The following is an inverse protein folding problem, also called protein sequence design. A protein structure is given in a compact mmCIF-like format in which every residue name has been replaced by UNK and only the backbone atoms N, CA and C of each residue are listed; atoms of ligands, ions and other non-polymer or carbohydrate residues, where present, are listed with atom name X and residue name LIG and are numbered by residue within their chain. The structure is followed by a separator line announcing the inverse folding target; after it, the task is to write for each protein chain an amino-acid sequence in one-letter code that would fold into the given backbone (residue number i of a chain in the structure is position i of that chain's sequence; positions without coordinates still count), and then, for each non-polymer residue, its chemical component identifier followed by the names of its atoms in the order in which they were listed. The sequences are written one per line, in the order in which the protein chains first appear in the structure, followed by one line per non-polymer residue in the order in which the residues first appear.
data_IF_812474047023
#
_entry.id   IF_812474047023
#
_cell.length_a   1.000
_cell.length_b   1.000
_cell.length_c   1.000
_cell.angle_alpha   90.00
_cell.angle_beta   90.00
_cell.angle_gamma   90.00
#
_symmetry.space_group_name_H-M   'P 1'
#
loop_
_entity.id
_entity.type
_entity.pdbx_description
1 polymer ?
#
# COMPACT_ATOMS: atom_id res chain seq x y z
N UNK A 1 7.15 -6.94 -4.70
CA UNK A 1 7.40 -5.26 -4.11
C UNK A 1 6.80 -4.87 -2.71
N UNK A 2 6.87 -4.09 -2.45
CA UNK A 2 7.17 -3.76 -0.75
C UNK A 2 5.72 -3.07 -0.68
N UNK A 3 4.87 -3.36 -1.31
CA UNK A 3 3.50 -2.31 -1.17
C UNK A 3 3.46 -3.08 0.46
N UNK A 4 2.65 -4.20 0.71
CA UNK A 4 2.88 -4.65 2.37
C UNK A 4 3.87 -3.84 3.08
N UNK A 5 5.00 -3.99 3.48
CA UNK A 5 5.42 -2.94 4.42
C UNK A 5 5.23 -1.74 4.66
N UNK A 6 4.90 -1.11 3.22
CA UNK A 6 4.65 0.52 3.07
C UNK A 6 2.98 0.73 3.65
N UNK A 7 2.49 -0.17 3.43
CA UNK A 7 1.12 0.02 4.13
C UNK A 7 1.09 -0.44 5.54
N UNK A 8 1.64 -1.43 6.07
CA UNK A 8 1.82 -1.53 7.17
C UNK A 8 2.42 -0.51 8.09
N UNK A 9 2.93 0.34 7.55
CA UNK A 9 3.74 1.52 8.20
C UNK A 9 1.98 2.60 8.70
N UNK A 10 1.03 2.59 7.82
CA UNK A 10 -0.19 3.45 8.07
C UNK A 10 -0.41 2.76 8.99
N UNK A 11 -0.92 1.18 9.24
CA UNK A 11 -1.57 0.79 10.38
C UNK A 11 -0.69 1.28 11.69
N UNK A 12 0.54 0.76 11.80
CA UNK A 12 1.24 1.66 12.84
C UNK A 12 1.20 2.77 13.09
N UNK A 13 0.66 3.84 12.29
CA UNK A 13 0.82 5.59 12.64
C UNK A 13 -0.60 5.61 12.57
N UNK A 14 -1.44 4.23 13.11
CA UNK A 14 -2.89 4.39 13.98
C UNK A 14 -3.80 5.06 12.77
N UNK A 15 -4.28 5.31 11.79
CA UNK A 15 -5.06 5.22 10.74
C UNK A 15 -6.30 4.84 10.93
N UNK A 16 -7.57 5.21 10.94
CA UNK A 16 -8.66 4.73 10.14
C UNK A 16 -8.85 4.19 8.98
N UNK A 17 -7.84 5.25 7.71
CA UNK A 17 -8.78 5.41 6.79
C UNK A 17 -7.16 5.06 5.91
N UNK A 18 -7.22 4.02 5.04
CA UNK A 18 -6.00 3.62 4.25
C UNK A 18 -6.36 3.36 3.22
N UNK A 19 -5.73 4.43 1.74
CA UNK A 19 -6.06 4.27 0.52
C UNK A 19 -5.15 3.76 -0.30
N UNK A 20 -4.81 2.76 -1.06
CA UNK A 20 -4.25 2.03 -2.00
C UNK A 20 -4.79 2.02 -3.33
N UNK A 21 -4.15 2.56 -4.11
CA UNK A 21 -4.34 2.92 -5.76
C UNK A 21 -3.02 2.31 -6.95
N UNK A 22 -3.63 1.40 -6.98
CA UNK A 22 -2.53 0.63 -8.45
C UNK A 22 -3.34 1.28 -9.94
N UNK A 23 -2.45 1.88 -10.49
CA UNK A 23 -2.74 2.39 -11.77
C UNK A 23 -2.00 1.69 -12.91
N UNK A 24 -2.31 1.03 -13.27
CA UNK A 24 -1.62 0.38 -14.66
C UNK A 24 -1.65 0.95 -16.28
N UNK A 25 -0.94 1.96 -16.90
CA UNK A 25 -1.04 2.58 -17.78
C UNK A 25 -0.43 2.07 -19.36
N UNK A 26 -0.68 0.99 -20.04
CA UNK A 26 0.14 0.60 -20.86
C UNK A 26 0.44 1.62 -22.08
N UNK A 27 -0.17 2.71 -22.27
CA UNK A 27 -0.09 3.85 -23.24
C UNK A 27 0.95 4.87 -23.04
N UNK A 28 1.11 5.74 -21.39
CA UNK A 28 2.45 5.66 -20.79
C UNK A 28 3.35 4.77 -20.47
N UNK A 29 3.40 3.64 -21.00
CA UNK A 29 4.23 2.36 -19.85
C UNK A 29 4.64 2.97 -18.63
N UNK A 30 3.41 3.20 -18.13
CA UNK A 30 3.52 3.82 -16.15
C UNK A 30 2.68 2.60 -15.66
N UNK A 31 3.05 2.52 -14.06
CA UNK A 31 2.79 1.70 -12.92
C UNK A 31 2.90 2.57 -12.07
N UNK A 32 1.21 3.63 -11.32
CA UNK A 32 1.95 4.15 -10.26
C UNK A 32 1.14 3.70 -9.18
N UNK A 33 2.00 3.86 -8.07
CA UNK A 33 1.36 2.89 -6.91
C UNK A 33 1.10 4.09 -5.50
N UNK A 34 -0.23 4.09 -5.50
CA UNK A 34 -0.71 4.95 -4.60
C UNK A 34 -1.16 4.72 -2.61
N UNK A 35 -0.33 5.24 -1.96
CA UNK A 35 -0.57 4.52 -0.64
C UNK A 35 -0.64 5.89 0.47
N UNK A 36 -2.56 6.14 0.56
CA UNK A 36 -2.42 7.33 1.73
C UNK A 36 -2.89 7.03 3.06
N UNK A 37 -2.96 7.69 3.84
CA UNK A 37 -3.42 7.12 5.37
C UNK A 37 -3.75 7.95 5.94
N UNK A 38 -4.88 8.41 7.21
CA UNK A 38 -5.37 9.82 7.57
C UNK A 38 -4.74 9.14 9.38
N UNK A 39 -3.53 8.75 9.52
CA UNK A 39 -3.13 8.45 10.60
C UNK A 39 -2.16 9.35 11.06
N UNK A 40 -1.07 9.31 12.16
CA UNK A 40 -0.88 10.71 12.66
C UNK A 40 0.20 11.25 12.26
N UNK A 41 0.83 11.12 11.08
CA UNK A 41 1.78 11.59 10.15
C UNK A 41 2.73 11.56 10.91
N UNK A 42 3.78 12.70 9.98
CA UNK A 42 5.28 12.68 10.02
C UNK A 42 5.66 14.42 9.54
N UNK A 43 6.60 14.47 10.84
CA UNK A 43 7.24 15.66 10.64
C UNK A 43 8.05 15.73 9.22
N UNK A 44 8.81 16.63 8.71
CA UNK A 44 9.55 17.02 7.53
C UNK A 44 10.97 16.23 7.92
N UNK A 45 11.46 16.09 9.42
CA UNK A 45 12.42 15.41 10.11
C UNK A 45 12.02 13.98 9.80
N UNK A 46 11.04 13.15 10.15
CA UNK A 46 10.89 12.19 10.42
C UNK A 46 10.64 11.71 8.53
N UNK A 47 10.33 12.22 7.94
CA UNK A 47 9.91 11.85 6.18
C UNK A 47 11.42 11.66 5.86
N UNK A 48 12.47 12.13 6.29
CA UNK A 48 13.50 12.94 5.67
C UNK A 48 14.75 11.08 6.27
N UNK A 49 13.83 10.95 7.58
CA UNK A 49 14.22 9.82 8.42
C UNK A 49 14.00 8.27 7.42
N UNK A 50 12.84 8.32 7.37
CA UNK A 50 11.82 7.12 6.98
C UNK A 50 12.67 6.64 5.33
N UNK A 51 12.56 7.50 4.83
CA UNK A 51 13.14 7.66 3.50
C UNK A 51 14.72 6.99 3.00
N UNK A 52 15.64 7.20 4.82
CA UNK A 52 17.04 7.10 4.37
C UNK A 52 17.29 5.40 5.19
N UNK A 53 17.94 4.66 3.99
CA UNK A 53 18.36 3.57 4.18
C UNK A 53 19.03 3.14 5.26
N UNK A 54 19.91 4.00 5.81
CA UNK A 54 20.92 4.29 6.45
C UNK A 54 20.66 4.28 8.20
N UNK A 55 19.75 5.00 8.06
CA UNK A 55 18.57 5.62 9.30
C UNK A 55 18.27 4.43 10.27
N UNK A 56 17.32 3.63 9.06
CA UNK A 56 16.86 2.25 9.82
C UNK A 56 17.64 1.20 9.48
N UNK A 57 18.79 1.18 9.46
CA UNK A 57 19.53 0.21 9.77
C UNK A 57 20.31 0.51 11.19
N UNK A 58 20.90 1.35 11.27
CA UNK A 58 21.16 2.27 12.79
C UNK A 58 20.32 1.66 14.04
N UNK A 59 18.86 1.71 13.98
CA UNK A 59 18.21 0.99 14.71
C UNK A 59 17.84 -0.23 14.88
N UNK A 60 17.45 -1.06 15.98
CA UNK A 60 17.49 -2.32 15.84
C UNK A 60 16.01 -2.74 15.62
N UNK A 61 15.33 -2.09 15.04
CA UNK A 61 13.93 -2.06 14.43
C UNK A 61 13.87 -3.04 13.13
N UNK A 62 13.68 -4.09 13.18
CA UNK A 62 13.20 -4.63 11.83
C UNK A 62 12.89 -4.11 11.09
N UNK A 63 12.06 -3.04 11.11
CA UNK A 63 10.52 -2.18 10.64
C UNK A 63 11.12 -1.49 10.22
N UNK A 64 11.19 -0.87 8.87
CA UNK A 64 11.25 0.55 8.34
C UNK A 64 12.51 0.29 6.69
N UNK A 65 12.05 -0.58 6.65
CA UNK A 65 13.28 -0.45 4.93
C UNK A 65 12.04 -0.79 4.05
N UNK A 66 11.12 -0.72 4.67
CA UNK A 66 9.83 -1.00 3.44
C UNK A 66 9.94 0.35 2.59
N UNK A 67 9.79 1.55 3.18
CA UNK A 67 9.76 2.69 2.30
C UNK A 67 11.18 2.84 1.54
N UNK A 68 12.43 3.08 1.94
CA UNK A 68 13.51 3.00 0.90
C UNK A 68 13.48 2.11 0.12
N UNK A 69 13.09 0.75 0.37
CA UNK A 69 13.07 -0.16 -1.16
C UNK A 69 12.41 0.04 -1.72
N UNK A 70 11.20 0.93 -1.45
CA UNK A 70 9.85 0.91 -2.66
C UNK A 70 10.65 2.20 -3.50
N UNK A 71 11.08 3.57 -2.72
CA UNK A 71 11.91 4.25 -3.55
C UNK A 71 12.95 3.89 -4.38
N UNK A 72 13.80 3.11 -3.87
CA UNK A 72 14.95 3.04 -4.51
C UNK A 72 14.32 1.92 -5.73
N UNK A 73 13.17 0.70 -5.62
CA UNK A 73 12.67 -0.23 -6.63
C UNK A 73 12.18 1.11 -7.77
N UNK A 74 11.44 2.62 -7.56
CA UNK A 74 10.79 2.78 -8.06
C UNK A 74 11.86 3.85 -8.84
N UNK A 75 13.15 4.15 -8.52
CA UNK A 75 14.23 5.09 -9.41
C UNK A 75 15.15 3.93 -10.26
N UNK A 76 14.85 3.11 -9.75
CA UNK A 76 16.11 2.00 -10.42
C UNK A 76 14.93 1.62 -11.83
N UNK A 77 13.33 1.67 -12.08
CA UNK A 77 13.04 0.95 -13.16
C UNK A 77 12.64 2.12 -13.77
N UNK A 78 13.55 3.92 -13.77
CA UNK A 78 13.26 4.64 -14.14
C UNK A 78 11.43 5.60 -13.80
N UNK A 79 11.25 5.60 -13.31
CA UNK A 79 10.22 6.00 -12.14
C UNK A 79 10.32 7.29 -11.03
N UNK A 80 9.34 7.71 -10.65
CA UNK A 80 9.44 8.67 -9.33
C UNK A 80 9.28 8.34 -8.42
N UNK A 81 9.61 8.56 -7.37
CA UNK A 81 9.15 8.22 -5.95
C UNK A 81 8.67 9.95 -4.83
N UNK A 82 7.79 10.12 -4.20
CA UNK A 82 7.28 10.91 -3.51
C UNK A 82 6.55 10.62 -2.21
N UNK A 83 6.77 10.97 -1.45
CA UNK A 83 6.17 10.90 0.24
C UNK A 83 6.16 12.43 1.11
N UNK A 84 4.66 12.80 0.90
CA UNK A 84 4.33 13.87 1.72
C UNK A 84 3.57 13.41 2.92
N UNK A 85 3.67 14.02 4.23
CA UNK A 85 3.54 13.91 5.38
C UNK A 85 3.28 15.34 6.12
N UNK A 86 1.81 15.58 7.23
CA UNK A 86 2.07 16.55 7.68
C UNK A 86 1.31 15.68 9.48
N UNK A 87 2.16 16.50 10.43
CA UNK A 87 1.58 16.02 12.00
C UNK A 87 0.49 16.12 11.72
N UNK A 88 -0.26 14.82 12.99
CA UNK A 88 -2.14 15.32 12.82
C UNK A 88 -2.78 15.18 11.75
N UNK A 89 -2.36 14.75 10.39
CA UNK A 89 -3.27 14.74 9.39
C UNK A 89 -3.14 13.40 8.54
N UNK A 90 -1.85 13.03 8.00
CA UNK A 90 -1.45 11.89 7.38
C UNK A 90 -0.42 11.84 6.83
N UNK A 91 -0.54 10.86 5.70
CA UNK A 91 0.67 10.51 4.82
C UNK A 91 0.10 10.18 3.48
N UNK A 92 0.96 10.70 2.51
CA UNK A 92 0.56 10.25 1.29
C UNK A 92 1.93 10.07 0.42
N UNK A 93 2.03 8.56 -0.31
CA UNK A 93 3.21 7.61 -0.28
C UNK A 93 2.79 7.21 -1.71
N UNK A 94 3.60 8.28 -3.13
CA UNK A 94 3.49 7.82 -4.85
C UNK A 94 4.37 7.38 -4.80
N UNK A 95 4.87 6.35 -5.89
CA UNK A 95 5.46 6.02 -6.93
C UNK A 95 5.19 5.30 -8.04
N UNK A 96 6.08 6.11 -8.73
CA UNK A 96 6.09 5.07 -9.88
C UNK A 96 7.24 4.33 -11.00
N UNK A 97 6.71 3.85 -11.65
CA UNK A 97 7.83 2.31 -12.06
C UNK A 97 7.19 2.49 -13.34
N UNK A 98 8.16 2.02 -14.65
CA UNK A 98 8.49 2.04 -15.61
C UNK A 98 7.59 0.42 -15.83
N UNK A 99 6.64 0.43 -16.58
CA UNK A 99 5.44 -0.83 -16.53
C UNK A 99 6.16 -2.13 -17.34
N UNK A 100 6.91 -1.49 -18.66
CA UNK A 100 7.97 -2.73 -19.52
C UNK A 100 9.25 -2.44 -19.12
N UNK A 101 9.70 -1.52 -18.04
CA UNK A 101 11.28 -1.98 -17.62
C UNK A 101 11.55 -3.32 -16.75
N UNK A 102 12.67 -3.55 -17.39
CA UNK A 102 13.26 -4.99 -17.24
C UNK A 102 13.64 -5.07 -15.38
N UNK A 103 14.10 -3.49 -14.96
CA UNK A 103 14.55 -3.63 -13.88
C UNK A 103 13.40 -3.29 -12.49
N UNK A 104 12.08 -3.26 -13.19
CA UNK A 104 10.62 -3.44 -12.48
C UNK A 104 10.73 -4.52 -11.46
N UNK A 105 10.44 -4.29 -10.52
CA UNK A 105 10.32 -5.48 -9.66
C UNK A 105 8.79 -6.12 -9.84
N UNK A 106 8.16 -7.20 -9.87
CA UNK A 106 6.64 -7.69 -10.22
C UNK A 106 6.20 -6.99 -9.17
N UNK A 107 4.99 -6.78 -9.67
CA UNK A 107 3.68 -5.87 -8.38
C UNK A 107 3.42 -7.01 -7.57
N UNK A 108 4.01 -8.32 -7.73
CA UNK A 108 3.48 -9.53 -7.05
C UNK A 108 1.75 -9.93 -7.09
N UNK A 109 1.68 -10.88 -6.04
CA UNK A 109 0.29 -11.14 -5.90
C UNK A 109 -0.58 -9.83 -5.17
N UNK A 110 -1.32 -8.97 -5.60
CA UNK A 110 -2.03 -8.10 -4.97
C UNK A 110 -3.08 -8.53 -4.29
N UNK A 111 -3.75 -10.00 -4.80
CA UNK A 111 -5.22 -9.75 -3.97
C UNK A 111 -4.87 -10.75 -2.71
N UNK A 112 -3.60 -11.56 -2.66
CA UNK A 112 -3.23 -11.82 -1.13
C UNK A 112 -2.26 -10.79 -0.75
N UNK A 113 -1.73 -9.24 -1.11
CA UNK A 113 -1.54 -8.81 -0.31
C UNK A 113 -3.01 -7.92 0.58
N UNK A 114 -3.84 -7.67 -0.62
CA UNK A 114 -4.82 -6.82 0.08
C UNK A 114 -5.69 -7.75 0.88
N UNK A 115 -5.53 -9.49 0.86
CA UNK A 115 -6.77 -10.34 1.67
C UNK A 115 -5.93 -9.90 2.95
N UNK A 116 -4.35 -9.86 3.24
CA UNK A 116 -3.73 -9.76 4.18
C UNK A 116 -4.34 -8.76 5.12
N UNK A 117 -4.10 -8.14 4.14
CA UNK A 117 -4.25 -5.96 4.80
C UNK A 117 -5.47 -6.12 5.23
N UNK A 118 -6.78 -6.39 4.35
CA UNK A 118 -8.36 -6.47 4.76
C UNK A 118 -8.72 -7.21 6.31
N UNK A 119 -8.16 -8.44 6.25
CA UNK A 119 -8.07 -9.49 7.30
C UNK A 119 -7.57 -8.92 8.59
N UNK A 120 -6.64 -8.69 8.36
CA UNK A 120 -5.43 -8.48 9.78
C UNK A 120 -6.22 -7.43 10.38
N UNK A 121 -6.50 -6.19 9.64
CA UNK A 121 -6.48 -5.08 10.39
C UNK A 121 -8.36 -4.27 10.37
N UNK A 122 -8.81 -5.88 10.74
CA UNK A 122 -10.55 -5.01 10.57
C UNK A 122 -10.99 -4.02 11.46
N UNK A 123 -10.19 -3.20 11.92
CA UNK A 123 -10.74 -1.70 12.51
C UNK A 123 -10.21 -1.01 11.37
N UNK A 124 -9.19 -1.31 10.74
CA UNK A 124 -9.13 0.42 9.54
C UNK A 124 -10.30 -0.30 8.12
N UNK A 125 -10.34 0.83 7.53
CA UNK A 125 -11.25 1.09 6.86
C UNK A 125 -10.11 1.08 5.71
N UNK A 126 -9.52 -0.29 4.87
CA UNK A 126 -8.67 -0.56 3.76
C UNK A 126 -9.78 -0.02 2.31
N UNK A 127 -8.92 0.71 1.58
CA UNK A 127 -9.81 1.07 0.28
C UNK A 127 -8.74 0.79 -0.62
N UNK A 128 -9.34 -0.15 -1.69
CA UNK A 128 -8.17 -0.83 -2.53
C UNK A 128 -9.13 -0.52 -3.92
N UNK A 129 -8.08 0.67 -4.86
CA UNK A 129 -8.50 0.69 -6.33
C UNK A 129 -7.39 0.08 -7.13
N UNK A 130 -7.49 -0.92 -8.18
CA UNK A 130 -6.80 -1.26 -8.95
C UNK A 130 -7.14 -0.83 -10.59
N UNK A 131 -6.86 0.13 -11.23
CA UNK A 131 -7.00 0.28 -12.40
C UNK A 131 -5.97 -0.33 -13.86
N UNK A 132 -6.42 -0.69 -14.88
CA UNK A 132 -5.82 -1.43 -15.83
C UNK A 132 -6.03 -0.76 -16.95
N UNK A 133 -5.63 0.27 -17.64
CA UNK A 133 -6.11 0.42 -18.99
C UNK A 133 -7.32 1.41 -18.97
N UNK A 134 -7.67 1.77 -17.89
CA UNK A 134 -9.29 2.64 -17.69
C UNK A 134 -9.88 1.39 -17.56
N UNK A 135 -9.97 0.41 -17.31
CA UNK A 135 -10.68 -0.84 -16.58
C UNK A 135 -10.20 -0.44 -14.53
N UNK A 136 -11.91 -0.09 -14.12
CA UNK A 136 -11.20 -0.25 -12.70
C UNK A 136 -12.09 -1.25 -11.95
N UNK A 137 -11.23 -1.31 -10.82
CA UNK A 137 -11.70 -2.49 -9.71
C UNK A 137 -11.68 -1.42 -8.67
N UNK A 138 -13.19 -2.09 -7.75
CA UNK A 138 -12.61 -1.07 -6.22
C UNK A 138 -13.09 -2.00 -5.37
N UNK A 139 -12.66 -2.17 -4.47
CA UNK A 139 -13.34 -2.83 -2.66
C UNK A 139 -12.55 -1.78 -1.50
N UNK A 140 -13.60 -1.97 -0.72
CA UNK A 140 -13.11 -1.45 0.42
C UNK A 140 -13.74 -2.48 1.85
N UNK A 141 -13.19 -2.69 2.74
CA UNK A 141 -13.84 -3.20 4.28
C UNK A 141 -14.58 -2.82 4.65
N UNK A 142 -15.22 -1.61 4.49
CA UNK A 142 -16.43 -1.18 4.84
C UNK A 142 -17.52 -2.07 3.93
N UNK A 143 -16.82 -1.98 2.55
CA UNK A 143 -18.37 -2.42 1.66
C UNK A 143 -18.02 -4.46 1.88
N UNK A 144 -16.90 -4.95 2.17
CA UNK A 144 -16.87 -5.96 2.35
C UNK A 144 -17.64 -6.40 3.67
N UNK A 145 -17.48 -5.06 5.16
CA UNK A 145 -18.63 -5.57 6.13
C UNK A 145 -20.00 -5.35 5.90
N UNK A 146 -20.13 -4.72 4.84
CA UNK A 146 -21.79 -4.45 4.87
C UNK A 146 -22.25 -6.17 4.07
N UNK A 147 -21.69 -7.04 3.17
CA UNK A 147 -21.92 -7.99 2.53
C UNK A 147 -21.55 -8.81 3.41
N UNK A 148 -20.93 -9.21 4.47
CA UNK A 148 -20.75 -10.48 5.55
C UNK A 148 -21.59 -9.92 6.68
N UNK A 149 -22.56 -9.19 6.69
CA UNK A 149 -23.42 -8.61 7.79
C UNK A 149 -22.73 -9.32 9.20
N UNK A 150 -21.72 -8.44 9.80
CA UNK A 150 -21.39 -8.45 11.08
C UNK A 150 -20.16 -9.83 11.54
N UNK A 151 -20.20 -10.74 10.52
CA UNK A 151 -19.17 -11.97 10.80
C UNK A 151 -17.47 -11.45 10.39
N UNK A 152 -17.21 -11.89 11.21
CA UNK A 152 -15.75 -11.48 11.46
C UNK A 152 -15.05 -11.46 10.18
N UNK A 153 -14.15 -10.66 9.38
CA UNK A 153 -12.76 -10.33 8.32
C UNK A 153 -11.70 -11.56 8.91
N UNK A 154 -11.51 -11.80 10.57
CA UNK A 154 -10.40 -12.68 10.82
C UNK A 154 -10.76 -14.26 10.77
N UNK A 155 -12.03 -14.35 10.29
CA UNK A 155 -12.17 -16.08 10.71
C UNK A 155 -11.31 -16.44 9.24
N UNK A 156 -11.13 -17.68 9.40
CA UNK A 156 -10.22 -18.53 8.15
C UNK A 156 -11.01 -18.85 7.10
N UNK A 157 -12.47 -18.92 7.21
CA UNK A 157 -13.51 -18.77 5.73
C UNK A 157 -14.09 -17.73 5.56
N UNK A 158 -13.73 -16.54 6.12
CA UNK A 158 -13.95 -15.22 5.52
C UNK A 158 -12.62 -15.28 4.83
N UNK A 159 -11.45 -15.17 5.34
CA UNK A 159 -10.27 -15.10 4.42
C UNK A 159 -10.11 -15.38 3.01
N UNK A 160 -11.14 -16.76 3.27
CA UNK A 160 -10.93 -17.04 1.47
C UNK A 160 -11.55 -16.82 0.59
N UNK A 161 -12.87 -16.16 1.42
CA UNK A 161 -13.56 -15.91 0.38
C UNK A 161 -13.03 -14.41 0.12
N UNK A 162 -12.81 -13.53 0.85
CA UNK A 162 -12.24 -12.64 0.30
C UNK A 162 -11.08 -12.73 -0.53
N UNK A 163 -10.32 -13.45 -0.58
CA UNK A 163 -9.42 -13.69 -1.10
C UNK A 163 -9.73 -14.24 -2.68
N UNK A 164 -10.78 -14.91 -2.64
CA UNK A 164 -11.63 -15.19 -3.77
C UNK A 164 -12.31 -14.15 -4.61
N UNK A 165 -12.91 -13.36 -4.03
CA UNK A 165 -13.27 -12.03 -4.26
C UNK A 165 -12.46 -11.07 -5.06
N UNK A 166 -11.36 -10.70 -4.41
CA UNK A 166 -10.05 -10.07 -4.70
C UNK A 166 -9.45 -10.96 -6.06
N UNK A 167 -9.79 -11.85 -6.30
CA UNK A 167 -9.03 -12.36 -7.65
C UNK A 167 -10.09 -11.95 -8.91
N UNK A 168 -11.49 -12.00 -8.53
CA UNK A 168 -12.03 -11.76 -9.44
C UNK A 168 -12.02 -10.31 -10.44
#
# INVERSE_FOLDING_TARGET
MNVLDVAENSMRAQAKNVTIKVIEDSAADKLTILIEDDGCGMSEEQVAQVTDPFFTTRTTRKVGLGVPLFKMAAEMSGGDFSITSEPGVGTKTCASFGLTNIDRMPLGDMASTMQLLICSHEDVNVMYTHIVDGKEFFVSTDQLKEILDGVSLETPEIRIFVGEYLRE
#
